data_IF_552403609168
#
_entry.id   IF_552403609168
#
_cell.length_a   1.000
_cell.length_b   1.000
_cell.length_c   1.000
_cell.angle_alpha   90.00
_cell.angle_beta   90.00
_cell.angle_gamma   90.00
#
_symmetry.space_group_name_H-M   'P 1'
#
loop_
_entity.id
_entity.type
_entity.pdbx_description
1 polymer ?
#
# COMPACT_ATOMS: atom_id res chain seq x y z
N UNK A 1 8.42 19.42 41.90
CA UNK A 1 9.37 20.31 40.92
C UNK A 1 8.61 19.93 39.25
N UNK A 2 8.48 20.31 38.89
CA UNK A 2 7.86 20.10 37.27
C UNK A 2 8.88 20.58 36.51
N UNK A 3 9.51 19.19 36.08
CA UNK A 3 10.26 19.61 35.22
C UNK A 3 10.69 19.17 33.59
N UNK A 4 9.97 20.95 33.12
CA UNK A 4 9.90 20.65 31.84
C UNK A 4 11.47 20.90 30.59
N UNK A 5 11.29 19.90 29.68
CA UNK A 5 12.45 19.77 28.83
C UNK A 5 12.46 21.28 27.84
N UNK A 6 13.48 21.86 28.00
CA UNK A 6 13.58 23.20 26.65
C UNK A 6 14.51 22.84 26.15
N UNK A 7 15.25 22.16 25.97
CA UNK A 7 15.84 21.78 24.93
C UNK A 7 15.88 21.77 23.40
N UNK A 8 14.63 21.47 23.15
CA UNK A 8 14.23 20.79 21.98
C UNK A 8 13.00 22.10 21.85
N UNK A 9 13.11 23.22 22.13
CA UNK A 9 11.76 23.99 22.03
C UNK A 9 13.15 25.33 21.35
N UNK A 10 11.96 25.26 19.72
CA UNK A 10 12.80 26.72 19.28
C UNK A 10 12.04 27.92 19.48
N UNK A 11 13.55 28.83 19.30
CA UNK A 11 13.64 30.18 19.55
C UNK A 11 12.17 30.86 19.40
N UNK A 12 11.78 30.44 18.62
CA UNK A 12 10.27 30.93 17.93
C UNK A 12 9.00 30.64 18.85
N UNK A 13 8.97 29.14 19.85
CA UNK A 13 8.58 28.46 20.52
C UNK A 13 8.47 29.31 21.94
N UNK A 14 9.89 29.82 22.46
CA UNK A 14 10.36 30.44 23.58
C UNK A 14 9.59 31.77 24.40
N UNK A 15 9.20 32.37 23.36
CA UNK A 15 8.92 33.68 23.28
C UNK A 15 7.03 33.42 23.97
N UNK A 16 6.71 32.33 23.60
CA UNK A 16 4.95 32.56 24.00
C UNK A 16 5.01 31.22 25.50
N UNK A 17 5.98 30.84 25.25
CA UNK A 17 6.44 29.46 26.94
C UNK A 17 6.50 30.11 28.04
N UNK A 18 7.40 30.96 27.55
CA UNK A 18 8.04 31.70 29.33
C UNK A 18 7.23 32.94 30.00
N UNK A 19 7.64 33.12 30.53
CA UNK A 19 7.26 34.39 31.75
C UNK A 19 8.29 35.47 31.45
N UNK A 20 7.86 36.67 32.06
CA UNK A 20 8.75 37.78 32.29
C UNK A 20 9.94 38.11 32.43
N UNK A 21 10.13 36.55 33.65
CA UNK A 21 11.39 35.90 34.64
C UNK A 21 12.00 34.83 34.04
N UNK A 22 11.86 34.22 32.69
CA UNK A 22 12.36 33.07 32.01
C UNK A 22 11.81 31.96 32.71
N UNK A 23 11.08 31.68 33.49
CA UNK A 23 10.24 30.76 33.90
C UNK A 23 9.30 30.13 32.93
N UNK A 24 8.84 28.29 32.75
CA UNK A 24 8.08 27.79 32.08
C UNK A 24 6.77 28.15 32.85
N UNK A 25 5.61 28.52 31.51
CA UNK A 25 4.48 28.39 31.65
C UNK A 25 4.10 26.92 31.41
N UNK A 26 3.42 26.09 32.45
CA UNK A 26 3.59 24.77 32.69
C UNK A 26 2.10 24.67 31.43
N UNK A 27 1.47 25.28 31.43
CA UNK A 27 0.29 25.05 30.84
C UNK A 27 0.13 25.53 29.00
N UNK A 28 0.86 26.41 28.90
CA UNK A 28 1.46 26.39 27.85
C UNK A 28 2.38 25.71 27.18
N UNK A 29 2.97 25.34 27.80
CA UNK A 29 3.94 23.84 27.77
C UNK A 29 3.13 22.78 26.91
N UNK A 30 2.17 22.43 28.08
CA UNK A 30 1.23 21.38 27.96
C UNK A 30 0.65 21.35 26.42
N UNK A 31 0.07 22.41 26.40
CA UNK A 31 -1.32 22.83 25.47
C UNK A 31 0.42 22.85 23.44
N UNK A 32 1.08 23.35 23.70
CA UNK A 32 2.29 23.30 22.44
C UNK A 32 3.04 21.69 22.49
N UNK A 33 3.12 20.98 23.36
CA UNK A 33 3.16 19.66 23.26
C UNK A 33 2.03 18.96 22.42
N UNK A 34 0.64 18.76 22.84
CA UNK A 34 -0.46 18.82 22.47
C UNK A 34 -0.51 19.16 20.75
N UNK A 35 0.13 20.51 20.47
CA UNK A 35 -0.09 20.86 19.37
C UNK A 35 1.15 20.77 18.21
N UNK A 36 2.51 19.86 18.47
CA UNK A 36 3.30 18.58 18.13
C UNK A 36 2.38 17.70 17.67
N UNK A 37 1.79 16.92 18.18
CA UNK A 37 1.38 15.47 18.32
C UNK A 37 0.97 14.93 16.13
N UNK A 38 0.08 16.05 15.84
CA UNK A 38 -0.16 15.83 14.86
C UNK A 38 1.03 15.67 13.18
N UNK A 39 1.62 16.34 13.62
CA UNK A 39 2.98 16.40 12.87
C UNK A 39 3.98 15.32 12.72
N UNK A 40 4.12 14.92 13.95
CA UNK A 40 4.76 13.84 14.75
C UNK A 40 4.31 12.19 14.45
N UNK A 41 3.21 12.11 14.37
CA UNK A 41 2.06 11.01 14.21
C UNK A 41 2.44 10.05 13.03
N UNK A 42 2.85 10.92 12.28
CA UNK A 42 3.89 10.40 10.57
C UNK A 42 4.78 9.81 11.15
N UNK A 43 5.05 8.80 11.76
CA UNK A 43 5.73 7.55 11.90
C UNK A 43 6.93 8.16 12.89
N UNK A 44 7.09 9.26 13.77
CA UNK A 44 7.89 10.10 14.61
C UNK A 44 7.28 9.35 15.96
N UNK A 45 5.70 9.72 16.38
CA UNK A 45 5.05 9.05 17.60
C UNK A 45 4.32 8.10 17.25
N UNK A 46 4.04 6.38 17.64
CA UNK A 46 3.48 5.81 17.24
C UNK A 46 2.94 5.64 18.20
N UNK A 47 1.59 5.30 17.97
CA UNK A 47 0.22 4.37 18.63
C UNK A 47 -0.19 3.16 18.26
N UNK A 48 0.68 2.15 19.25
CA UNK A 48 0.09 0.81 18.65
C UNK A 48 -0.79 0.41 18.21
N UNK A 49 -2.37 0.67 18.85
CA UNK A 49 -3.50 0.55 19.09
C UNK A 49 -4.72 1.00 17.36
N UNK A 50 -3.54 2.31 16.81
CA UNK A 50 -4.02 2.91 15.73
C UNK A 50 -3.12 2.11 14.80
N UNK A 51 -3.90 1.52 13.91
CA UNK A 51 -3.28 0.97 12.23
C UNK A 51 -2.87 2.33 11.68
N UNK A 52 -3.13 3.17 10.97
CA UNK A 52 -2.45 4.49 10.25
C UNK A 52 -1.32 4.92 11.01
N UNK A 53 -0.89 5.31 12.43
CA UNK A 53 -0.44 5.58 13.37
C UNK A 53 0.89 4.85 14.35
N UNK A 54 0.36 2.98 13.28
CA UNK A 54 1.41 2.20 14.29
C UNK A 54 2.59 1.80 13.36
N UNK A 55 3.59 1.49 14.62
CA UNK A 55 5.32 1.47 13.78
C UNK A 55 5.08 0.19 12.67
N UNK A 56 5.87 -0.09 11.89
CA UNK A 56 6.11 -0.23 10.92
C UNK A 56 6.55 -1.81 11.55
N UNK A 57 7.68 -1.81 13.10
CA UNK A 57 7.74 -2.86 13.34
C UNK A 57 7.51 -3.31 14.23
N UNK A 58 6.00 -3.27 14.43
CA UNK A 58 4.86 -3.42 15.29
C UNK A 58 4.03 -4.35 14.25
N UNK A 59 3.98 -4.65 13.16
CA UNK A 59 3.46 -5.51 12.04
C UNK A 59 4.62 -6.28 11.57
N UNK A 60 5.51 -6.25 11.92
CA UNK A 60 6.83 -7.36 11.42
C UNK A 60 7.04 -8.47 12.60
N UNK A 61 7.42 -9.64 12.52
CA UNK A 61 8.02 -10.34 13.19
C UNK A 61 9.00 -10.14 14.52
N UNK A 62 8.21 -10.43 15.49
CA UNK A 62 9.11 -9.59 16.89
C UNK A 62 10.62 -10.45 16.62
N UNK A 63 11.66 -9.77 16.94
CA UNK A 63 13.08 -9.72 16.91
C UNK A 63 13.38 -11.07 17.50
N UNK A 64 13.14 -11.12 19.01
CA UNK A 64 13.55 -12.19 19.66
C UNK A 64 12.37 -13.63 18.93
N UNK A 65 11.71 -13.19 18.84
CA UNK A 65 10.78 -14.50 17.50
C UNK A 65 11.36 -14.69 16.36
N UNK A 66 11.67 -13.96 15.78
CA UNK A 66 12.69 -13.72 14.42
C UNK A 66 14.42 -15.12 14.82
N UNK A 67 14.77 -14.24 15.88
CA UNK A 67 16.38 -15.25 16.04
C UNK A 67 16.18 -16.61 16.18
N UNK A 68 14.80 -17.02 17.43
CA UNK A 68 14.96 -17.96 18.33
C UNK A 68 14.38 -19.13 16.76
N UNK A 69 13.69 -18.59 15.75
CA UNK A 69 12.57 -19.65 15.05
C UNK A 69 13.04 -19.42 13.79
N UNK A 70 13.92 -18.71 13.13
CA UNK A 70 14.35 -18.64 11.93
C UNK A 70 14.02 -19.42 10.76
N UNK A 71 14.79 -20.96 11.51
CA UNK A 71 15.20 -22.08 10.24
C UNK A 71 13.51 -22.13 9.94
N UNK A 72 12.67 -22.22 11.00
CA UNK A 72 11.24 -22.81 10.77
C UNK A 72 10.40 -21.93 10.15
N UNK A 73 10.52 -20.17 10.44
CA UNK A 73 10.19 -19.63 9.52
C UNK A 73 10.00 -20.08 8.44
N UNK A 74 11.93 -19.56 7.80
CA UNK A 74 12.16 -19.72 6.84
C UNK A 74 11.30 -21.17 5.46
N UNK A 75 11.67 -21.91 6.31
CA UNK A 75 10.76 -23.14 5.78
C UNK A 75 9.54 -23.08 5.54
N UNK A 76 8.87 -22.32 6.26
CA UNK A 76 7.50 -22.80 6.09
C UNK A 76 6.89 -20.91 5.39
N UNK A 77 7.77 -20.04 4.91
CA UNK A 77 7.29 -19.18 4.25
C UNK A 77 7.29 -19.89 2.43
N UNK A 78 8.31 -20.96 2.31
CA UNK A 78 8.08 -21.54 1.09
C UNK A 78 9.37 -20.35 0.03
N UNK A 79 9.88 -19.38 0.44
CA UNK A 79 11.09 -18.56 -0.32
C UNK A 79 12.07 -19.01 0.14
N UNK A 80 12.52 -20.18 -1.14
CA UNK A 80 13.67 -20.29 -1.27
C UNK A 80 15.00 -18.93 -1.01
N UNK A 81 14.71 -17.91 -1.75
CA UNK A 81 15.78 -17.14 -1.80
C UNK A 81 16.15 -16.15 -0.42
N UNK A 82 15.03 -16.44 0.64
CA UNK A 82 15.20 -15.66 1.88
C UNK A 82 16.35 -16.46 2.91
N UNK A 83 16.39 -17.79 2.26
CA UNK A 83 17.46 -18.42 3.25
C UNK A 83 18.31 -18.65 2.41
N UNK A 84 18.78 -17.44 1.74
CA UNK A 84 20.25 -17.13 1.19
C UNK A 84 21.10 -15.86 2.05
N UNK A 85 22.17 -16.06 1.59
CA UNK A 85 22.84 -14.69 2.32
C UNK A 85 22.45 -13.60 1.70
N UNK A 86 21.71 -12.83 2.69
CA UNK A 86 21.90 -11.58 1.52
C UNK A 86 22.31 -10.61 0.97
N UNK A 87 24.07 -10.64 1.16
CA UNK A 87 25.33 -9.70 0.32
C UNK A 87 25.25 -10.64 -0.91
N UNK A 88 25.09 -12.28 -0.78
CA UNK A 88 25.16 -13.08 -2.56
C UNK A 88 24.15 -12.61 -2.90
N UNK A 89 22.95 -12.88 -2.58
CA UNK A 89 21.63 -12.50 -3.26
C UNK A 89 21.78 -10.94 -4.26
N UNK A 90 21.40 -10.04 -2.93
CA UNK A 90 22.09 -8.59 -3.95
C UNK A 90 23.24 -8.58 -4.73
N UNK A 91 23.65 -8.91 -4.43
CA UNK A 91 24.89 -9.32 -5.87
C UNK A 91 24.50 -9.72 -6.55
N UNK A 92 24.11 -10.78 -6.29
CA UNK A 92 23.34 -11.57 -8.09
C UNK A 92 22.42 -10.32 -8.41
N UNK A 93 21.44 -10.13 -7.63
CA UNK A 93 20.10 -9.45 -8.26
C UNK A 93 21.08 -8.01 -9.16
N UNK A 94 21.75 -7.50 -8.22
CA UNK A 94 22.11 -6.24 -8.80
C UNK A 94 23.10 -6.36 -10.61
N UNK A 95 23.89 -7.42 -9.93
CA UNK A 95 24.48 -8.05 -11.78
C UNK A 95 23.38 -8.17 -12.52
N UNK A 96 22.48 -9.48 -12.50
CA UNK A 96 21.26 -9.56 -13.31
C UNK A 96 20.76 -8.65 -13.59
N UNK A 97 20.45 -7.40 -13.00
CA UNK A 97 19.76 -5.97 -13.57
C UNK A 97 20.31 -5.44 -14.08
N UNK A 98 21.68 -5.09 -14.31
CA UNK A 98 23.02 -4.59 -14.56
C UNK A 98 23.10 -5.30 -16.18
N UNK A 99 23.12 -6.49 -15.83
CA UNK A 99 23.37 -7.17 -17.14
C UNK A 99 21.91 -6.80 -18.59
N UNK A 100 21.15 -7.33 -18.26
CA UNK A 100 19.81 -6.62 -18.21
C UNK A 100 19.57 -4.98 -19.04
N UNK A 101 20.22 -4.34 -18.20
CA UNK A 101 20.06 -2.99 -18.63
C UNK A 101 21.21 -2.78 -19.46
N UNK A 102 21.65 -3.60 -19.66
CA UNK A 102 23.58 -3.22 -21.08
C UNK A 102 22.38 -3.63 -22.09
N UNK A 103 22.25 -5.39 -22.08
CA UNK A 103 21.44 -5.94 -22.98
C UNK A 103 20.88 -5.20 -23.67
N UNK A 104 19.21 -4.46 -22.73
CA UNK A 104 18.61 -3.60 -23.27
C UNK A 104 18.72 -2.62 -23.83
N UNK A 105 20.04 -1.76 -23.68
CA UNK A 105 20.84 -0.37 -24.38
C UNK A 105 21.52 -1.64 -25.64
N UNK A 106 22.10 -2.16 -25.71
CA UNK A 106 22.88 -3.02 -26.79
C UNK A 106 21.35 -2.96 -28.10
N UNK A 107 20.40 -3.60 -27.56
CA UNK A 107 19.33 -3.90 -27.89
C UNK A 107 18.43 -2.87 -28.98
N UNK A 108 18.47 -1.42 -27.92
CA UNK A 108 18.29 -0.19 -28.95
C UNK A 108 18.89 0.74 -29.45
N UNK A 109 20.30 0.40 -29.34
CA UNK A 109 21.49 0.95 -30.66
C UNK A 109 21.70 0.08 -31.89
N UNK A 110 20.67 -0.75 -31.88
CA UNK A 110 20.88 -1.89 -33.20
C UNK A 110 19.92 -1.49 -34.23
N UNK A 111 20.16 -0.98 -35.60
CA UNK A 111 18.90 -0.27 -35.61
C UNK A 111 17.91 -1.13 -36.62
N UNK A 112 17.66 -2.32 -35.86
CA UNK A 112 16.11 -2.70 -36.41
C UNK A 112 15.40 -3.20 -35.44
N UNK A 113 15.27 -2.27 -34.52
CA UNK A 113 14.11 -1.88 -33.77
C UNK A 113 12.62 -1.56 -34.18
N UNK A 114 12.13 -2.39 -34.75
CA UNK A 114 10.82 -2.44 -35.20
C UNK A 114 9.91 -1.81 -34.38
N UNK A 115 9.90 -1.35 -33.53
CA UNK A 115 9.03 -1.23 -32.67
C UNK A 115 9.67 0.14 -31.49
N UNK A 116 10.52 1.07 -31.99
CA UNK A 116 11.36 2.22 -31.23
C UNK A 116 12.35 2.68 -32.81
N UNK A 117 11.35 4.09 -32.97
CA UNK A 117 11.81 4.71 -33.72
C UNK A 117 12.69 5.88 -33.26
N UNK A 118 13.87 5.52 -33.64
CA UNK A 118 14.98 6.56 -33.46
C UNK A 118 15.05 7.73 -34.61
N UNK A 119 14.69 8.53 -34.54
CA UNK A 119 15.11 9.54 -35.51
C UNK A 119 16.13 10.99 -35.22
N UNK A 120 16.87 11.09 -35.78
CA UNK A 120 18.17 12.46 -35.56
C UNK A 120 17.74 13.21 -36.36
N UNK A 121 16.57 14.11 -36.70
CA UNK A 121 17.07 15.53 -37.50
C UNK A 121 18.42 16.58 -37.02
N UNK A 122 18.43 16.64 -36.02
CA UNK A 122 19.35 17.55 -35.76
C UNK A 122 20.30 17.70 -34.66
N UNK A 123 20.90 16.39 -34.33
CA UNK A 123 21.68 15.82 -32.94
C UNK A 123 21.30 16.34 -31.66
N UNK A 124 20.13 16.02 -31.78
CA UNK A 124 19.09 15.77 -30.44
C UNK A 124 18.35 14.14 -30.39
N UNK A 125 18.65 13.06 -29.97
CA UNK A 125 18.05 11.93 -29.59
C UNK A 125 16.72 12.38 -29.13
N UNK A 126 15.43 11.71 -29.92
CA UNK A 126 14.49 11.70 -29.64
C UNK A 126 13.81 9.77 -29.51
N UNK A 127 13.37 9.45 -28.25
CA UNK A 127 12.71 8.51 -28.27
C UNK A 127 11.12 8.60 -28.51
N UNK A 128 10.76 7.43 -29.66
CA UNK A 128 8.93 7.43 -29.67
C UNK A 128 8.81 5.73 -29.72
N UNK A 129 8.20 5.79 -28.68
CA UNK A 129 7.33 4.17 -29.23
C UNK A 129 6.03 4.44 -30.19
N UNK A 130 6.13 3.32 -31.21
CA UNK A 130 4.94 3.52 -32.16
C UNK A 130 3.99 3.63 -31.29
N UNK A 131 2.88 4.44 -31.84
CA UNK A 131 1.44 4.60 -31.12
C UNK A 131 0.45 3.79 -32.22
N UNK A 132 1.18 2.70 -32.87
CA UNK A 132 0.15 2.35 -33.83
C UNK A 132 0.43 0.71 -33.59
N UNK A 133 1.02 -0.06 -32.59
CA UNK A 133 1.31 -1.00 -32.50
C UNK A 133 0.40 -1.90 -31.22
N UNK A 134 -0.49 -1.04 -30.61
CA UNK A 134 -1.10 -1.83 -29.40
C UNK A 134 -1.85 -2.61 -29.05
N UNK A 135 -2.38 -2.56 -30.49
CA UNK A 135 -3.96 -3.61 -30.72
C UNK A 135 -3.43 -5.20 -30.46
N UNK A 136 -2.41 -4.68 -31.70
CA UNK A 136 -1.77 -7.05 -31.90
C UNK A 136 -1.04 -7.50 -30.92
N UNK A 137 -0.62 -6.82 -30.00
CA UNK A 137 0.47 -8.00 -28.82
C UNK A 137 -0.46 -7.67 -27.44
N UNK A 138 -1.62 -6.98 -27.32
CA UNK A 138 -2.78 -7.43 -26.54
C UNK A 138 -3.43 -8.73 -26.63
N UNK A 139 -3.69 -8.61 -27.98
CA UNK A 139 -4.76 -9.36 -28.95
C UNK A 139 -4.19 -11.01 -29.59
N UNK A 140 -3.30 -11.64 -28.29
CA UNK A 140 -3.11 -12.84 -29.17
C UNK A 140 -4.50 -13.57 -29.13
N UNK A 141 -4.54 -14.16 -30.45
CA UNK A 141 -5.43 -15.56 -30.64
C UNK A 141 -5.71 -16.28 -30.10
N UNK A 142 -5.23 -16.51 -29.09
CA UNK A 142 -5.23 -17.46 -28.34
C UNK A 142 -5.95 -17.15 -26.55
N UNK A 143 -6.00 -16.09 -26.78
CA UNK A 143 -6.78 -15.06 -25.39
C UNK A 143 -8.06 -14.61 -25.82
N UNK A 144 -8.05 -14.57 -27.34
CA UNK A 144 -9.64 -14.29 -27.82
C UNK A 144 -10.38 -15.20 -27.79
N UNK A 145 -9.81 -16.74 -27.50
CA UNK A 145 -10.48 -17.90 -27.41
C UNK A 145 -10.88 -18.34 -25.84
N UNK A 146 -10.27 -17.37 -24.87
CA UNK A 146 -10.73 -17.97 -23.34
C UNK A 146 -11.47 -17.02 -23.12
N UNK A 147 -12.60 -17.67 -22.79
CA UNK A 147 -13.99 -16.90 -22.12
C UNK A 147 -13.65 -15.75 -20.92
N UNK A 148 -13.89 -14.82 -21.39
CA UNK A 148 -13.51 -13.77 -20.18
C UNK A 148 -14.76 -13.65 -19.16
N UNK A 149 -14.41 -14.16 -17.96
CA UNK A 149 -15.09 -13.61 -16.91
C UNK A 149 -14.84 -12.63 -16.13
N UNK A 150 -16.09 -11.42 -15.52
CA UNK A 150 -15.97 -10.56 -15.11
C UNK A 150 -15.55 -10.89 -13.59
N UNK A 151 -14.20 -10.13 -12.96
CA UNK A 151 -13.59 -10.41 -11.54
C UNK A 151 -14.55 -10.19 -10.66
N UNK A 152 -15.86 -9.76 -10.56
CA UNK A 152 -16.94 -9.81 -9.81
C UNK A 152 -17.88 -11.44 -9.58
N UNK A 153 -18.03 -11.61 -10.69
CA UNK A 153 -18.08 -13.62 -10.87
C UNK A 153 -17.12 -14.31 -10.23
N UNK A 154 -15.89 -14.40 -10.43
CA UNK A 154 -14.89 -14.92 -10.12
C UNK A 154 -15.09 -14.88 -8.03
N UNK A 155 -15.17 -13.66 -8.02
CA UNK A 155 -15.54 -13.38 -6.39
C UNK A 155 -16.59 -14.31 -5.88
N UNK A 156 -17.79 -14.30 -6.60
CA UNK A 156 -18.75 -14.69 -6.11
C UNK A 156 -18.81 -16.23 -6.06
N UNK A 157 -18.27 -17.18 -7.01
CA UNK A 157 -17.47 -18.39 -6.71
C UNK A 157 -16.81 -18.95 -6.14
N UNK A 158 -16.00 -17.64 -5.12
CA UNK A 158 -15.29 -17.93 -4.33
C UNK A 158 -15.76 -17.67 -2.84
N UNK A 159 -16.24 -16.39 -2.92
CA UNK A 159 -17.52 -16.75 -1.89
C UNK A 159 -18.56 -17.60 -1.83
N UNK A 160 -18.90 -18.69 -3.02
CA UNK A 160 -20.31 -19.38 -2.39
C UNK A 160 -19.36 -20.72 -2.13
N UNK A 161 -17.83 -21.02 -2.32
CA UNK A 161 -17.86 -22.01 -2.02
C UNK A 161 -16.51 -21.89 -0.13
N UNK A 162 -16.28 -20.18 0.25
CA UNK A 162 -15.43 -19.79 0.94
C UNK A 162 -16.13 -19.87 2.10
N UNK A 163 -17.55 -18.90 1.62
CA UNK A 163 -18.70 -17.96 2.51
C UNK A 163 -17.77 -16.45 3.05
N UNK A 164 -16.43 -16.34 2.02
CA UNK A 164 -15.86 -15.40 2.89
C UNK A 164 -16.58 -13.65 3.07
N UNK A 165 -17.46 -13.69 2.27
CA UNK A 165 -18.30 -12.50 2.83
C UNK A 165 -18.83 -12.06 4.00
N UNK A 166 -19.26 -13.38 4.86
CA UNK A 166 -19.65 -13.62 6.46
C UNK A 166 -18.70 -13.21 7.02
N UNK A 167 -17.30 -13.25 6.95
CA UNK A 167 -16.11 -12.29 8.18
C UNK A 167 -16.64 -11.31 7.94
N UNK A 168 -16.96 -10.20 7.27
CA UNK A 168 -17.40 -9.10 7.22
C UNK A 168 -18.33 -8.44 8.43
N UNK A 169 -17.88 -8.57 9.38
CA UNK A 169 -18.59 -7.98 10.26
C UNK A 169 -19.12 -6.24 10.33
N UNK A 170 -20.19 -5.86 10.82
CA UNK A 170 -20.78 -4.78 10.63
C UNK A 170 -19.95 -4.19 12.59
N UNK A 171 -19.58 -3.35 11.98
CA UNK A 171 -18.49 -2.12 13.28
C UNK A 171 -19.11 -2.28 14.89
N UNK A 172 -20.87 -2.70 15.03
CA UNK A 172 -21.78 -2.50 16.14
C UNK A 172 -22.18 -3.93 16.77
N UNK A 173 -21.70 -5.86 16.16
CA UNK A 173 -21.25 -6.67 16.51
C UNK A 173 -22.51 -7.14 16.75
N UNK A 174 -23.92 -6.92 16.00
CA UNK A 174 -25.13 -7.03 16.15
C UNK A 174 -25.73 -7.43 14.80
N UNK A 175 -25.86 -8.69 14.41
CA UNK A 175 -26.32 -9.18 12.88
C UNK A 175 -25.79 -8.96 11.76
N UNK A 176 -24.69 -9.50 11.21
CA UNK A 176 -23.64 -9.28 10.01
C UNK A 176 -25.04 -9.58 9.38
N UNK A 177 -25.07 -8.02 8.56
CA UNK A 177 -26.38 -8.26 7.49
C UNK A 177 -25.13 -7.98 6.08
N UNK A 178 -23.91 -8.38 6.51
CA UNK A 178 -22.67 -8.42 4.83
C UNK A 178 -23.25 -8.88 4.17
N UNK A 179 -24.22 -10.22 3.64
CA UNK A 179 -25.22 -10.54 3.09
C UNK A 179 -25.87 -9.80 2.26
N UNK A 180 -26.44 -8.90 2.48
CA UNK A 180 -27.32 -7.53 2.08
C UNK A 180 -26.60 -6.66 1.74
N UNK A 181 -25.29 -6.51 1.10
CA UNK A 181 -24.37 -6.14 0.92
C UNK A 181 -23.44 -6.59 0.27
N UNK A 182 -23.53 -7.79 -0.51
CA UNK A 182 -22.39 -8.28 -1.36
C UNK A 182 -22.00 -7.72 -2.45
N UNK A 183 -23.21 -6.95 -3.27
CA UNK A 183 -22.53 -6.62 -4.78
C UNK A 183 -21.84 -5.05 -4.04
N UNK A 184 -22.11 -4.40 -3.18
CA UNK A 184 -21.08 -3.45 -2.66
C UNK A 184 -19.87 -3.66 -1.73
N UNK A 185 -19.44 -5.02 -1.22
CA UNK A 185 -18.39 -5.16 -0.80
C UNK A 185 -17.35 -5.74 -1.72
N UNK A 186 -18.07 -6.40 -2.76
CA UNK A 186 -17.03 -6.93 -3.45
C UNK A 186 -16.88 -5.79 -4.42
N UNK A 187 -17.39 -4.40 -5.10
CA UNK A 187 -17.41 -3.44 -5.85
C UNK A 187 -16.70 -2.79 -4.89
N UNK A 188 -16.30 -2.58 -3.79
CA UNK A 188 -15.03 -1.79 -3.04
C UNK A 188 -13.72 -2.90 -2.71
N UNK A 189 -14.20 -3.88 -2.79
CA UNK A 189 -12.78 -4.77 -2.75
C UNK A 189 -11.78 -4.43 -4.22
N UNK A 190 -12.87 -4.54 -5.22
CA UNK A 190 -12.28 -4.42 -6.41
C UNK A 190 -11.59 -3.16 -6.87
N UNK A 191 -12.81 -2.30 -6.35
CA UNK A 191 -11.71 -0.65 -6.36
C UNK A 191 -10.75 -0.53 -5.64
N UNK A 192 -10.74 -1.03 -4.48
CA UNK A 192 -9.36 -0.60 -3.80
C UNK A 192 -8.42 -1.50 -4.58
N UNK A 193 -8.41 -2.80 -4.66
CA UNK A 193 -7.43 -3.60 -5.15
C UNK A 193 -6.80 -3.16 -6.38
N UNK A 194 -7.52 -2.70 -7.41
CA UNK A 194 -7.24 -1.96 -8.62
C UNK A 194 -7.10 -0.40 -8.73
N UNK A 195 -6.46 0.16 -7.44
CA UNK A 195 -5.91 1.56 -7.19
C UNK A 195 -7.28 2.42 -7.87
N UNK A 196 -8.75 1.76 -8.05
CA UNK A 196 -9.65 3.01 -8.42
C UNK A 196 -9.97 3.32 -7.03
N UNK A 197 -10.13 2.49 -6.04
CA UNK A 197 -11.03 3.19 -4.91
C UNK A 197 -12.43 3.33 -5.36
N UNK A 198 -13.45 3.61 -3.95
CA UNK A 198 -14.66 3.41 -3.91
C UNK A 198 -15.24 4.73 -4.95
N UNK A 199 -14.25 5.54 -5.25
CA UNK A 199 -14.53 6.70 -5.95
C UNK A 199 -14.93 6.60 -7.15
N UNK A 200 -13.52 5.63 -8.40
CA UNK A 200 -13.97 5.31 -9.35
C UNK A 200 -14.40 4.33 -9.29
N UNK A 201 -14.98 3.56 -8.70
CA UNK A 201 -16.34 2.71 -8.20
C UNK A 201 -17.65 3.32 -8.65
N UNK A 202 -17.55 4.21 -7.86
CA UNK A 202 -18.91 5.09 -8.06
C UNK A 202 -19.31 5.79 -9.71
N UNK A 203 -18.45 5.87 -9.96
CA UNK A 203 -18.45 6.56 -11.50
C UNK A 203 -18.73 5.56 -12.69
N UNK A 204 -18.11 4.44 -12.34
CA UNK A 204 -18.25 3.36 -13.82
C UNK A 204 -20.00 2.25 -13.14
N UNK A 205 -20.32 2.72 -11.82
CA UNK A 205 -21.35 1.30 -11.95
C UNK A 205 -22.54 2.04 -11.24
N UNK A 206 -23.77 1.87 -11.30
CA UNK A 206 -24.75 2.20 -10.50
C UNK A 206 -24.37 2.82 -8.77
N UNK A 207 -23.78 2.35 -8.12
CA UNK A 207 -23.32 2.69 -6.78
C UNK A 207 -23.27 4.57 -6.84
N UNK A 208 -23.72 5.00 -5.30
CA UNK A 208 -22.78 6.45 -5.23
C UNK A 208 -21.79 5.66 -3.96
N UNK A 209 -20.64 7.25 -3.93
CA UNK A 209 -20.01 7.30 -3.31
C UNK A 209 -20.19 7.42 -1.70
N UNK A 210 -21.37 7.52 -1.42
CA UNK A 210 -21.61 7.84 -0.30
C UNK A 210 -22.63 6.62 0.54
N UNK A 211 -23.35 5.40 -0.46
CA UNK A 211 -23.43 4.31 -0.15
C UNK A 211 -21.99 3.95 -0.10
N UNK A 212 -20.88 3.41 -1.14
CA UNK A 212 -19.74 2.83 -0.73
C UNK A 212 -18.89 2.76 0.55
N UNK A 213 -18.91 4.63 0.79
CA UNK A 213 -17.96 4.92 1.95
C UNK A 213 -18.61 4.54 3.08
N UNK A 214 -20.29 4.48 2.88
CA UNK A 214 -20.97 4.23 4.21
C UNK A 214 -20.13 2.68 4.78
N UNK A 215 -20.42 1.75 3.60
CA UNK A 215 -20.90 0.29 3.85
C UNK A 215 -18.65 0.12 4.10
N UNK A 216 -17.85 0.67 3.43
CA UNK A 216 -16.70 0.36 3.69
C UNK A 216 -16.34 0.69 5.15
N UNK A 217 -16.90 1.77 5.78
CA UNK A 217 -16.85 2.51 6.94
C UNK A 217 -17.11 1.34 8.15
N UNK A 218 -18.53 0.99 7.68
CA UNK A 218 -19.21 -0.26 8.39
C UNK A 218 -18.65 -1.86 8.69
N UNK A 219 -17.77 -2.46 7.52
CA UNK A 219 -17.47 -3.11 7.49
C UNK A 219 -16.24 -3.86 7.15
N UNK A 220 -15.64 -2.83 6.31
CA UNK A 220 -14.07 -2.92 6.30
C UNK A 220 -13.10 -2.57 7.16
N UNK A 221 -13.31 -2.70 8.19
CA UNK A 221 -12.25 -2.46 8.59
C UNK A 221 -11.44 -3.69 9.64
N UNK A 222 -9.64 -3.59 9.76
CA UNK A 222 -9.46 -4.98 10.05
C UNK A 222 -9.76 -4.78 11.35
N UNK A 223 -10.36 -4.37 12.88
CA UNK A 223 -10.57 -5.30 13.69
C UNK A 223 -12.11 -6.13 13.92
N UNK A 224 -12.47 -6.05 12.66
CA UNK A 224 -14.15 -6.53 12.20
C UNK A 224 -14.12 -7.78 11.05
N UNK A 225 -12.93 -8.15 10.68
CA UNK A 225 -12.84 -9.39 9.68
C UNK A 225 -12.62 -10.48 10.70
N UNK A 226 -13.74 -11.26 11.39
CA UNK A 226 -13.64 -12.49 12.01
C UNK A 226 -13.77 -13.16 11.16
N UNK A 227 -12.45 -14.28 10.39
CA UNK A 227 -12.33 -14.99 9.77
C UNK A 227 -11.85 -16.20 10.76
N UNK A 228 -12.11 -17.59 11.26
CA UNK A 228 -11.47 -18.31 12.00
C UNK A 228 -10.28 -18.89 11.19
#
# INVERSE_FOLDING_TARGET
>A
MQTADTRLLSKKSREFLLDGEGNILIDRYEWFLYQQIPDRLNGQLTLPDITKYRALDADLIDGEHWRKNKYTLLQQSHFTKLAEEPEKLIKQMAMELDTRLYEVGEYLEQEDNRNIILRNPQGKRFWRLPSASKHHLVNNPFFQQIPTTGIADVLRMVDRDTGFIDCFAHVLGSQSRSRSHEYDLLAILVGNATNQGIYGMAQISDRTYDQLSTIQANYLRLGNIECC
#
